data_IF_835560544073
#
_entry.id   IF_835560544073
#
_cell.length_a   1.000
_cell.length_b   1.000
_cell.length_c   1.000
_cell.angle_alpha   90.00
_cell.angle_beta   90.00
_cell.angle_gamma   90.00
#
_symmetry.space_group_name_H-M   'P 1'
#
loop_
_entity.id
_entity.type
_entity.pdbx_description
1 polymer ?
#
# COMPACT_ATOMS: atom_id res chain seq x y z
N UNK A 1 20.14 -0.98 -1.84
CA UNK A 1 19.21 0.39 -1.41
C UNK A 1 20.12 1.37 -1.66
N UNK A 2 19.76 2.43 -2.29
CA UNK A 2 20.56 3.84 -2.56
C UNK A 2 19.49 4.90 -1.94
N UNK A 3 19.72 5.84 -1.49
CA UNK A 3 18.61 6.79 -1.12
C UNK A 3 19.63 8.34 -1.30
N UNK A 4 18.49 9.13 -1.13
CA UNK A 4 19.36 11.03 -1.58
C UNK A 4 18.45 11.72 -0.21
N UNK A 5 19.14 12.66 0.67
CA UNK A 5 18.69 13.38 1.43
C UNK A 5 18.12 14.72 0.69
N UNK A 6 17.00 15.05 0.55
CA UNK A 6 16.43 16.43 0.54
C UNK A 6 16.36 17.32 1.13
N UNK A 7 16.86 18.19 0.92
CA UNK A 7 16.36 19.39 1.91
C UNK A 7 14.82 20.20 1.68
N UNK A 8 14.27 20.17 2.48
CA UNK A 8 12.72 21.05 2.10
C UNK A 8 11.93 20.43 1.17
N UNK A 9 11.50 18.91 1.64
CA UNK A 9 10.60 18.14 0.08
C UNK A 9 9.12 18.82 0.73
N UNK A 10 8.26 19.26 -0.06
CA UNK A 10 6.76 19.36 0.73
C UNK A 10 6.25 18.01 -0.53
N UNK A 11 5.23 16.99 0.48
CA UNK A 11 4.68 16.19 -0.25
C UNK A 11 4.22 16.54 -1.07
N UNK A 12 3.01 16.93 -0.93
CA UNK A 12 1.89 17.87 -2.11
C UNK A 12 2.96 18.02 -3.49
N UNK A 13 3.75 19.25 -3.37
CA UNK A 13 4.15 19.39 -4.50
C UNK A 13 4.72 18.34 -5.08
N UNK A 14 5.56 17.33 -4.40
CA UNK A 14 6.37 15.85 -4.88
C UNK A 14 5.15 15.05 -5.46
N UNK A 15 3.83 14.96 -4.95
CA UNK A 15 2.96 14.23 -5.51
C UNK A 15 2.45 14.72 -6.82
N UNK A 16 2.26 15.96 -6.79
CA UNK A 16 2.07 17.08 -8.01
C UNK A 16 3.14 16.55 -9.54
N UNK A 17 4.00 16.39 -8.79
CA UNK A 17 5.14 16.28 -9.93
C UNK A 17 4.64 14.32 -10.49
N UNK A 18 4.97 13.31 -9.68
CA UNK A 18 3.97 12.35 -9.88
C UNK A 18 3.33 12.08 -9.67
N UNK A 19 2.09 12.74 -10.32
CA UNK A 19 0.61 12.37 -10.51
C UNK A 19 0.33 11.68 -11.44
N UNK A 20 1.00 11.67 -12.69
CA UNK A 20 1.18 10.68 -13.59
C UNK A 20 1.43 9.56 -13.53
N UNK A 21 2.38 8.80 -12.62
CA UNK A 21 3.20 7.99 -12.84
C UNK A 21 2.36 6.84 -12.31
N UNK A 22 2.22 5.59 -13.54
CA UNK A 22 1.83 4.56 -12.84
C UNK A 22 1.69 3.86 -11.38
N UNK A 23 0.69 3.28 -10.91
CA UNK A 23 0.70 2.84 -9.66
C UNK A 23 1.43 3.47 -8.83
N UNK A 24 1.11 5.20 -8.57
CA UNK A 24 1.54 6.26 -7.10
C UNK A 24 0.70 6.04 -6.55
N UNK A 25 1.40 5.93 -4.92
CA UNK A 25 0.64 5.74 -3.80
C UNK A 25 0.97 7.32 -3.13
N UNK A 26 0.24 7.55 -2.53
CA UNK A 26 0.28 8.70 -1.68
C UNK A 26 -0.43 8.73 -0.33
N UNK A 27 0.39 8.41 0.98
CA UNK A 27 0.26 8.18 2.09
C UNK A 27 0.56 9.17 2.93
N UNK A 28 -0.27 10.35 3.06
CA UNK A 28 0.10 11.48 3.76
C UNK A 28 -0.20 11.89 5.28
N UNK A 29 0.68 12.14 5.85
CA UNK A 29 0.55 12.93 7.40
C UNK A 29 -0.36 14.05 7.24
N UNK A 30 -1.29 14.53 7.01
CA UNK A 30 -2.26 15.42 6.83
C UNK A 30 -2.19 16.78 8.13
N UNK A 31 -1.94 16.11 9.08
CA UNK A 31 -2.09 16.94 10.60
C UNK A 31 -0.65 16.90 10.78
N UNK A 32 -0.01 18.32 10.82
CA UNK A 32 1.14 18.07 11.68
C UNK A 32 1.59 18.53 12.89
N UNK A 33 0.19 18.92 13.39
CA UNK A 33 0.41 19.12 15.04
C UNK A 33 -0.03 17.16 15.97
N UNK A 34 0.14 16.73 15.27
CA UNK A 34 -0.36 15.40 15.77
C UNK A 34 1.27 14.49 15.67
N UNK A 35 1.68 14.00 17.24
CA UNK A 35 2.53 13.53 17.31
C UNK A 35 2.95 12.20 16.42
N UNK A 36 1.89 11.49 15.55
CA UNK A 36 2.36 10.26 14.55
C UNK A 36 2.16 10.65 12.96
N UNK A 37 2.13 12.26 13.23
CA UNK A 37 2.46 12.94 11.79
C UNK A 37 3.63 13.05 11.21
N UNK A 38 4.82 12.27 11.46
CA UNK A 38 5.97 12.63 11.26
C UNK A 38 6.63 12.36 9.62
N UNK A 39 5.88 11.28 8.63
CA UNK A 39 6.25 10.58 7.89
C UNK A 39 4.95 11.31 6.86
N UNK A 40 5.25 11.68 5.28
CA UNK A 40 4.44 11.02 4.07
C UNK A 40 5.23 10.20 3.73
N UNK A 41 4.46 9.53 2.71
CA UNK A 41 5.01 8.72 2.21
C UNK A 41 4.48 8.35 0.33
N UNK A 42 5.46 9.45 -0.59
CA UNK A 42 4.96 8.76 -1.80
C UNK A 42 5.89 7.66 -2.88
N UNK A 43 5.06 6.93 -2.77
CA UNK A 43 5.46 5.35 -3.96
C UNK A 43 5.21 5.77 -5.56
N UNK A 44 6.16 5.22 -6.21
CA UNK A 44 5.80 5.36 -7.40
C UNK A 44 7.31 4.43 -8.08
N UNK A 45 6.74 3.87 -9.68
CA UNK A 45 6.84 3.14 -10.13
C UNK A 45 7.28 1.65 -9.06
N UNK A 46 6.07 1.05 -9.36
CA UNK A 46 5.98 -0.49 -8.49
C UNK A 46 6.86 -1.56 -9.76
N UNK A 47 7.71 -2.32 -8.79
CA UNK A 47 8.26 -3.65 -9.20
C UNK A 47 6.81 -4.69 -9.70
N UNK A 48 6.02 -4.31 -8.79
CA UNK A 48 4.79 -5.71 -9.32
C UNK A 48 3.07 -5.03 -8.80
N UNK A 49 2.34 -5.42 -9.29
CA UNK A 49 1.19 -5.03 -8.34
C UNK A 49 -0.06 -6.40 -8.42
N UNK A 50 -0.85 -6.59 -7.33
CA UNK A 50 -1.33 -7.25 -7.34
C UNK A 50 -2.86 -6.67 -6.91
N UNK A 51 -3.75 -7.47 -7.46
CA UNK A 51 -5.15 -6.92 -7.59
C UNK A 51 -6.12 -8.12 -7.28
N UNK A 52 -7.19 -7.71 -6.47
CA UNK A 52 -7.95 -8.55 -6.54
C UNK A 52 -9.32 -7.80 -7.18
N UNK A 53 -10.30 -8.17 -7.81
CA UNK A 53 -11.67 -7.63 -8.27
C UNK A 53 -12.58 -8.12 -7.29
N UNK A 54 -13.86 -7.46 -7.67
CA UNK A 54 -14.84 -7.87 -6.64
C UNK A 54 -15.40 -8.97 -6.82
N UNK A 55 -15.28 -9.70 -8.31
CA UNK A 55 -15.42 -11.29 -7.81
C UNK A 55 -14.72 -12.31 -7.33
N UNK A 56 -13.53 -12.17 -6.59
CA UNK A 56 -12.64 -12.76 -6.41
C UNK A 56 -13.06 -13.48 -4.84
N UNK A 57 -12.84 -14.97 -4.87
CA UNK A 57 -13.30 -16.06 -4.06
C UNK A 57 -12.24 -16.27 -3.22
N UNK A 58 -12.70 -16.46 -1.52
CA UNK A 58 -12.07 -16.76 -0.76
C UNK A 58 -10.72 -17.45 -0.96
N UNK A 59 -10.40 -18.26 -1.76
CA UNK A 59 -9.43 -19.13 -2.53
C UNK A 59 -8.65 -18.44 -3.12
N UNK A 60 -8.66 -17.30 -4.19
CA UNK A 60 -8.37 -16.86 -4.75
C UNK A 60 -7.75 -15.73 -3.64
N UNK A 61 -8.08 -14.70 -2.83
CA UNK A 61 -8.24 -14.07 -1.46
C UNK A 61 -7.10 -14.70 -1.01
N UNK A 62 -7.25 -15.70 -0.61
CA UNK A 62 -6.19 -16.10 0.34
C UNK A 62 -4.98 -16.44 -0.29
N UNK A 63 -4.84 -16.86 -1.48
CA UNK A 63 -3.47 -17.33 -2.49
C UNK A 63 -3.09 -15.70 -2.56
N UNK A 64 -3.22 -14.98 -2.78
CA UNK A 64 -2.65 -13.76 -3.10
C UNK A 64 -2.26 -12.93 -1.99
N UNK A 65 -3.53 -13.58 -0.77
CA UNK A 65 -2.51 -12.87 0.39
C UNK A 65 -1.10 -13.77 0.79
N UNK A 66 -0.96 -14.86 0.90
CA UNK A 66 -0.41 -15.58 0.77
C UNK A 66 0.61 -15.48 -0.32
N UNK A 67 0.75 -15.19 -1.47
CA UNK A 67 1.90 -14.42 -2.52
C UNK A 67 2.47 -13.50 -1.60
N UNK A 68 1.56 -12.52 -1.54
CA UNK A 68 1.92 -11.17 -0.89
C UNK A 68 3.30 -10.93 0.09
N UNK A 69 2.68 -12.17 1.16
CA UNK A 69 3.58 -12.49 2.40
C UNK A 69 4.77 -13.12 2.34
N UNK A 70 4.54 -14.21 1.44
CA UNK A 70 5.77 -14.44 1.01
C UNK A 70 6.52 -13.21 -0.10
N UNK A 71 5.90 -12.83 -0.84
CA UNK A 71 7.27 -12.07 -1.23
C UNK A 71 7.81 -10.84 -0.73
N UNK A 72 6.76 -10.42 0.54
CA UNK A 72 7.87 -9.12 1.74
C UNK A 72 8.75 -9.94 2.43
N UNK A 73 8.39 -11.34 2.63
CA UNK A 73 9.13 -11.87 3.44
C UNK A 73 10.52 -12.58 2.48
N UNK A 74 10.77 -12.81 1.43
CA UNK A 74 11.42 -13.26 0.81
C UNK A 74 12.49 -12.07 0.36
N UNK A 75 12.28 -10.45 0.82
CA UNK A 75 13.48 -9.64 0.39
C UNK A 75 14.04 -9.46 1.28
N UNK A 76 15.33 -9.29 1.30
CA UNK A 76 16.53 -8.99 2.68
C UNK A 76 15.96 -7.60 3.22
N UNK A 77 15.42 -7.03 4.13
CA UNK A 77 15.45 -5.58 5.25
C UNK A 77 16.36 -5.08 5.40
N UNK A 78 17.48 -4.24 4.33
CA UNK A 78 18.68 -3.50 4.75
C UNK A 78 17.66 -2.02 5.40
N UNK A 79 17.56 -1.90 6.89
CA UNK A 79 17.16 -0.50 7.07
C UNK A 79 18.14 0.68 7.51
N UNK A 80 17.79 1.08 7.24
CA UNK A 80 18.87 2.99 7.51
C UNK A 80 18.44 2.97 8.62
N UNK A 81 19.47 3.78 9.62
CA UNK A 81 19.26 3.75 11.02
C UNK A 81 18.83 4.99 10.93
N UNK A 82 17.73 5.82 11.84
CA UNK A 82 17.20 6.88 11.80
C UNK A 82 16.17 7.42 10.71
N UNK A 83 16.15 6.42 9.36
CA UNK A 83 15.47 6.40 8.71
C UNK A 83 13.64 6.79 9.24
N UNK A 84 12.76 6.86 8.06
CA UNK A 84 11.67 6.84 8.24
C UNK A 84 11.07 5.20 8.61
N UNK A 85 10.23 4.79 9.22
CA UNK A 85 9.57 3.44 9.26
C UNK A 85 9.41 2.62 8.49
N UNK A 86 8.74 2.96 7.79
CA UNK A 86 8.42 1.99 6.35
C UNK A 86 9.58 2.27 5.40
N UNK A 87 10.19 2.15 5.24
CA UNK A 87 12.03 1.50 3.95
C UNK A 87 11.51 0.91 2.38
N UNK A 88 10.28 0.67 2.59
CA UNK A 88 10.00 -0.83 1.09
C UNK A 88 9.50 -1.87 1.68
N UNK A 89 8.40 -2.41 0.76
CA UNK A 89 7.46 -3.53 1.00
C UNK A 89 6.38 -3.68 -0.15
N UNK A 90 5.70 -3.74 0.41
CA UNK A 90 4.18 -3.84 -0.44
C UNK A 90 3.26 -2.48 0.59
N UNK A 91 3.01 -1.95 -0.61
CA UNK A 91 2.18 -0.62 0.06
C UNK A 91 0.53 -0.42 -0.86
N UNK A 92 -0.61 -0.46 -0.11
CA UNK A 92 -2.03 -0.62 -0.61
C UNK A 92 -2.77 -0.56 0.23
N UNK A 93 -4.25 -1.66 -0.26
CA UNK A 93 -5.43 -1.10 0.33
C UNK A 93 -6.11 -2.69 0.24
N UNK A 94 -6.91 -2.76 1.55
CA UNK A 94 -8.21 -3.54 1.51
C UNK A 94 -9.24 -3.12 1.52
N UNK A 95 -9.89 -3.11 0.64
CA UNK A 95 -11.72 -2.79 0.87
C UNK A 95 -12.39 -2.98 1.70
N UNK A 96 -13.31 -2.20 2.52
CA UNK A 96 -14.29 -2.79 3.31
C UNK A 96 -15.40 -4.31 2.99
N UNK A 97 -15.78 -4.29 1.38
CA UNK A 97 -16.01 -4.88 1.12
C UNK A 97 -15.36 -6.84 0.38
N UNK A 98 -14.04 -6.51 0.88
CA UNK A 98 -13.78 -7.61 1.37
C UNK A 98 -13.80 -8.42 2.67
N UNK A 99 -14.88 -7.94 3.46
CA UNK A 99 -14.86 -8.40 4.82
C UNK A 99 -15.02 -10.30 5.15
N UNK A 100 -16.56 -10.16 3.92
CA UNK A 100 -16.89 -11.56 4.15
C UNK A 100 -15.69 -12.65 3.56
N UNK A 101 -14.56 -12.19 2.93
CA UNK A 101 -13.32 -13.10 2.77
C UNK A 101 -12.53 -13.65 3.92
N UNK A 102 -13.15 -12.46 5.01
CA UNK A 102 -11.99 -12.79 6.04
C UNK A 102 -12.98 -13.45 7.06
N UNK A 103 -13.96 -13.33 7.27
CA UNK A 103 -15.23 -13.88 7.99
C UNK A 103 -16.87 -14.28 7.86
N UNK A 104 -17.22 -15.97 7.55
CA UNK A 104 -17.78 -16.33 7.01
C UNK A 104 -19.23 -15.87 7.49
N UNK A 105 -19.11 -15.64 8.52
CA UNK A 105 -20.82 -14.76 9.25
C UNK A 105 -20.92 -13.34 8.92
N UNK A 106 -20.11 -12.88 8.26
CA UNK A 106 -20.25 -11.81 7.39
C UNK A 106 -20.76 -11.58 5.84
N UNK A 107 -22.00 -10.84 5.99
CA UNK A 107 -22.71 -11.19 4.29
C UNK A 107 -23.14 -9.87 4.24
N UNK A 108 -22.17 -9.22 3.14
CA UNK A 108 -22.49 -7.96 3.02
C UNK A 108 -24.07 -7.83 1.48
N UNK A 109 -24.66 -6.88 2.01
CA UNK A 109 -25.70 -6.37 1.01
C UNK A 109 -25.73 -5.92 0.14
N UNK A 110 -24.54 -5.63 0.02
CA UNK A 110 -24.33 -4.84 -1.39
C UNK A 110 -23.20 -6.21 -2.32
N UNK A 111 -23.05 -5.60 -3.95
CA UNK A 111 -22.35 -6.06 -4.57
C UNK A 111 -21.50 -5.36 -4.51
N UNK A 112 -19.76 -5.89 -4.49
CA UNK A 112 -18.64 -4.75 -4.41
C UNK A 112 -18.38 -4.25 -5.85
N UNK A 113 -18.93 -3.17 -5.94
CA UNK A 113 -18.63 -2.26 -7.22
C UNK A 113 -16.82 -2.04 -7.51
N UNK A 114 -16.15 -2.12 -6.87
CA UNK A 114 -15.11 -1.98 -6.93
C UNK A 114 -13.83 -2.86 -6.80
N UNK A 115 -12.42 -3.03 -6.89
CA UNK A 115 -11.44 -4.10 -6.53
C UNK A 115 -11.26 -3.99 -5.27
N UNK A 116 -11.21 -5.26 -4.56
CA UNK A 116 -11.17 -5.50 -3.03
C UNK A 116 -10.13 -5.59 -2.33
N UNK A 117 -8.87 -5.52 -3.14
CA UNK A 117 -8.12 -4.98 -2.82
C UNK A 117 -6.94 -4.96 -3.93
N UNK A 118 -5.97 -3.21 -3.40
CA UNK A 118 -4.31 -3.51 -4.51
C UNK A 118 -3.37 -3.44 -3.98
N UNK A 119 -2.57 -3.99 -4.29
CA UNK A 119 -1.06 -3.52 -3.28
C UNK A 119 0.01 -3.36 -4.61
N UNK A 120 0.70 -2.46 -4.35
CA UNK A 120 2.07 -1.78 -4.98
C UNK A 120 3.27 -2.95 -4.42
N UNK A 121 4.02 -3.55 -5.31
CA UNK A 121 5.69 -4.29 -4.38
C UNK A 121 6.89 -3.33 -4.93
#
# INVERSE_FOLDING_TARGET
MRYVLLDQCDPAHAAAVFHRELGMLWLDSADPDHPSSRWSYLCVAPVSTMRLTAQATETEFAASMDMLRRWVTARPRTRISGGPPFQGGAAGYVAYDAAPLFHSRFHSRHVAQSDLAEFSL
#
